data_IF_067598080158
#
_entry.id   IF_067598080158
#
_cell.length_a   1.000
_cell.length_b   1.000
_cell.length_c   1.000
_cell.angle_alpha   90.00
_cell.angle_beta   90.00
_cell.angle_gamma   90.00
#
_symmetry.space_group_name_H-M   'P 1'
#
loop_
_entity.id
_entity.type
_entity.pdbx_description
1 polymer ?
#
# COMPACT_ATOMS: atom_id res chain seq x y z
N UNK A 1 28.17 10.87 -18.98
CA UNK A 1 26.94 11.46 -19.17
C UNK A 1 25.67 11.23 -19.17
N UNK A 2 24.71 11.90 -18.12
CA UNK A 2 23.09 11.16 -18.48
C UNK A 2 22.93 11.54 -19.88
N UNK A 3 21.99 10.88 -20.42
CA UNK A 3 21.32 11.07 -20.94
C UNK A 3 19.85 11.62 -21.04
N UNK A 4 20.05 13.30 -21.02
CA UNK A 4 18.58 14.05 -21.12
C UNK A 4 17.52 13.46 -21.78
N UNK A 5 16.40 12.80 -21.36
CA UNK A 5 15.34 12.29 -22.37
C UNK A 5 14.46 13.88 -22.59
N UNK A 6 14.26 13.63 -24.21
CA UNK A 6 13.46 15.04 -24.52
C UNK A 6 11.97 14.95 -23.77
N UNK A 7 11.62 16.23 -23.56
CA UNK A 7 10.46 16.76 -22.69
C UNK A 7 9.56 16.24 -23.35
N UNK A 8 9.53 16.31 -24.99
CA UNK A 8 8.48 15.83 -25.81
C UNK A 8 8.18 14.11 -25.77
N UNK A 9 9.42 13.54 -25.65
CA UNK A 9 9.00 11.62 -25.48
C UNK A 9 8.78 11.65 -24.14
N UNK A 10 9.05 12.47 -23.10
CA UNK A 10 8.20 12.13 -21.80
C UNK A 10 6.58 12.32 -21.62
N UNK A 11 5.89 13.61 -22.37
CA UNK A 11 4.85 14.23 -22.82
C UNK A 11 4.43 12.94 -23.13
N UNK A 12 4.67 12.13 -24.53
CA UNK A 12 4.03 11.06 -24.56
C UNK A 12 4.41 10.01 -24.29
N UNK A 13 5.35 9.44 -23.34
CA UNK A 13 5.18 8.24 -22.63
C UNK A 13 4.10 8.73 -21.58
N UNK A 14 3.91 9.94 -20.89
CA UNK A 14 2.55 9.76 -20.13
C UNK A 14 1.14 9.40 -21.07
N UNK A 15 1.13 10.04 -21.96
CA UNK A 15 -0.04 10.14 -22.71
C UNK A 15 -0.59 8.86 -23.25
N UNK A 16 0.77 7.98 -23.22
CA UNK A 16 0.04 6.44 -23.80
C UNK A 16 0.51 5.67 -22.85
N UNK A 17 0.82 6.02 -21.67
CA UNK A 17 0.31 5.58 -20.42
C UNK A 17 -0.65 5.84 -19.72
N UNK A 18 -1.74 6.50 -19.79
CA UNK A 18 -2.73 6.73 -19.38
C UNK A 18 -4.04 6.50 -20.04
N UNK A 19 -3.42 6.06 -21.60
CA UNK A 19 -4.05 5.22 -22.48
C UNK A 19 -3.96 3.65 -22.43
N UNK A 20 -2.54 3.35 -21.75
CA UNK A 20 -2.89 1.91 -21.33
C UNK A 20 -3.38 1.41 -20.31
N UNK A 21 -3.42 2.89 -18.92
CA UNK A 21 -4.54 2.54 -17.82
C UNK A 21 -6.08 2.82 -18.02
N UNK A 22 -6.26 3.31 -18.98
CA UNK A 22 -7.66 3.27 -19.59
C UNK A 22 -8.05 2.18 -20.47
N UNK A 23 -7.66 1.53 -20.76
CA UNK A 23 -7.85 0.46 -21.73
C UNK A 23 -8.00 -0.64 -20.42
N UNK A 24 -6.56 -1.05 -19.74
CA UNK A 24 -6.80 -1.79 -18.48
C UNK A 24 -7.56 -1.74 -17.22
N UNK A 25 -8.25 -0.76 -17.60
CA UNK A 25 -9.55 -0.76 -16.41
C UNK A 25 -10.53 -1.43 -17.00
N UNK A 26 -11.01 -2.21 -15.70
CA UNK A 26 -12.07 -2.85 -15.73
C UNK A 26 -13.35 -2.12 -16.04
N UNK A 27 -14.01 -3.29 -16.83
CA UNK A 27 -15.75 -2.66 -17.32
C UNK A 27 -16.54 -3.42 -16.35
N UNK A 28 -16.56 -4.38 -16.32
CA UNK A 28 -17.26 -5.09 -15.90
C UNK A 28 -17.22 -6.18 -14.48
N UNK A 29 -17.87 -6.04 -13.81
CA UNK A 29 -18.04 -6.50 -12.33
C UNK A 29 -18.26 -8.29 -13.03
N UNK A 30 -17.55 -8.99 -12.52
CA UNK A 30 -17.54 -10.91 -12.53
C UNK A 30 -17.22 -11.57 -10.95
N UNK A 31 -18.63 -11.10 -10.40
CA UNK A 31 -18.23 -11.65 -8.86
C UNK A 31 -17.51 -12.20 -8.09
N UNK A 32 -16.59 -12.59 -7.33
CA UNK A 32 -15.27 -13.42 -7.55
C UNK A 32 -14.23 -13.37 -7.96
N UNK A 33 -13.91 -12.82 -9.11
CA UNK A 33 -13.18 -12.45 -10.10
C UNK A 33 -12.49 -11.70 -10.59
N UNK A 34 -13.32 -10.17 -10.77
CA UNK A 34 -13.11 -8.34 -11.12
C UNK A 34 -13.97 -7.85 -10.93
N UNK A 35 -13.76 -6.72 -10.38
CA UNK A 35 -14.91 -5.82 -10.35
C UNK A 35 -14.51 -4.78 -11.16
N UNK A 36 -15.67 -3.81 -11.66
CA UNK A 36 -15.92 -2.52 -13.12
C UNK A 36 -15.06 -1.71 -11.94
N UNK A 37 -14.22 -0.81 -12.74
CA UNK A 37 -13.49 -0.34 -11.79
C UNK A 37 -11.61 -0.29 -11.84
N UNK A 38 -11.46 -1.29 -11.28
CA UNK A 38 -10.47 -1.69 -11.17
C UNK A 38 -9.45 -2.07 -12.05
N UNK A 39 -8.31 -2.06 -11.72
CA UNK A 39 -6.71 -2.85 -12.37
C UNK A 39 -6.33 -3.97 -11.64
N UNK A 40 -5.84 -4.75 -12.75
CA UNK A 40 -4.97 -5.90 -12.31
C UNK A 40 -4.06 -6.14 -11.13
N UNK A 41 -4.48 -6.97 -10.06
CA UNK A 41 -2.96 -7.10 -9.01
C UNK A 41 -2.99 -8.49 -9.29
N UNK A 42 -2.04 -9.12 -8.76
CA UNK A 42 -1.79 -10.47 -8.80
C UNK A 42 -1.30 -10.41 -7.34
N UNK A 43 -1.68 -11.57 -6.60
CA UNK A 43 -1.19 -12.62 -5.33
C UNK A 43 -0.62 -13.57 -5.61
N UNK A 44 0.77 -13.59 -5.37
CA UNK A 44 1.53 -15.23 -4.87
C UNK A 44 2.31 -14.88 -4.03
N UNK A 45 1.90 -16.50 -3.85
CA UNK A 45 2.79 -17.27 -2.52
C UNK A 45 4.35 -16.97 -2.30
N UNK A 46 4.72 -17.27 -0.96
CA UNK A 46 6.37 -17.53 -1.23
C UNK A 46 6.81 -18.91 -1.69
N UNK A 47 7.57 -19.30 -2.09
CA UNK A 47 8.38 -20.44 -2.75
C UNK A 47 7.98 -21.89 -1.30
N UNK A 48 8.62 -20.73 0.03
CA UNK A 48 8.30 -22.27 0.91
C UNK A 48 7.43 -22.40 1.37
N UNK A 49 6.09 -22.06 0.75
CA UNK A 49 4.56 -22.45 1.03
C UNK A 49 3.30 -22.71 -0.44
N UNK A 50 4.65 -23.10 -1.35
CA UNK A 50 4.14 -23.96 -2.54
C UNK A 50 3.06 -24.66 -2.42
N UNK A 51 2.85 -25.72 -1.23
CA UNK A 51 2.30 -26.77 -1.07
C UNK A 51 0.98 -26.12 -0.40
N UNK A 52 0.67 -24.66 -0.36
CA UNK A 52 -0.77 -23.69 -0.29
C UNK A 52 -1.16 -23.59 -1.12
N UNK A 53 -0.31 -22.74 -2.15
CA UNK A 53 -0.83 -22.22 -3.42
C UNK A 53 0.02 -22.33 -5.15
N UNK A 54 0.96 -22.85 -4.64
CA UNK A 54 1.78 -22.93 -6.11
C UNK A 54 2.68 -21.76 -6.31
N UNK A 55 3.38 -21.84 -7.20
CA UNK A 55 3.89 -20.67 -7.96
C UNK A 55 3.28 -19.60 -8.80
N UNK A 56 2.02 -20.09 -9.14
CA UNK A 56 0.71 -19.47 -9.91
C UNK A 56 0.48 -17.73 -8.96
N UNK A 57 0.56 -17.63 -9.49
CA UNK A 57 -0.09 -15.71 -9.56
C UNK A 57 -1.47 -15.87 -9.85
N UNK A 58 -1.91 -15.38 -8.42
CA UNK A 58 -3.71 -14.72 -8.32
C UNK A 58 -4.18 -13.60 -9.02
N UNK A 59 -5.21 -12.93 -9.88
CA UNK A 59 -5.55 -12.46 -9.60
C UNK A 59 -6.17 -11.80 -7.88
N UNK A 60 -5.99 -10.72 -7.94
CA UNK A 60 -6.36 -10.73 -6.67
C UNK A 60 -6.96 -9.06 -6.28
N UNK A 61 -8.26 -8.43 -5.64
CA UNK A 61 -8.85 -7.26 -5.70
C UNK A 61 -8.51 -6.53 -3.98
N UNK A 62 -7.45 -5.44 -4.27
CA UNK A 62 -7.47 -5.08 -3.29
C UNK A 62 -7.32 -4.00 -2.85
N UNK A 63 -7.77 -3.05 -1.92
CA UNK A 63 -8.15 -1.51 -1.73
C UNK A 63 -6.86 -0.75 -1.79
N UNK A 64 -5.49 -1.25 -0.99
CA UNK A 64 -4.13 -0.66 -1.06
C UNK A 64 -4.04 -0.41 -2.91
N UNK A 65 -4.25 -0.99 -3.65
CA UNK A 65 -4.54 -1.20 -5.54
C UNK A 65 -4.88 -0.10 -6.23
N UNK A 66 -6.70 -0.22 -5.47
CA UNK A 66 -7.22 0.53 -6.36
C UNK A 66 -7.18 2.20 -5.45
N UNK A 67 -7.06 2.19 -4.34
CA UNK A 67 -7.01 3.55 -4.02
C UNK A 67 -5.62 4.52 -4.12
N UNK A 68 -4.26 3.56 -3.83
CA UNK A 68 -3.40 3.80 -4.52
C UNK A 68 -3.40 4.74 -6.16
N UNK A 69 -3.85 3.97 -6.96
CA UNK A 69 -3.88 4.55 -8.31
C UNK A 69 -4.41 5.36 -9.03
N UNK A 70 -5.98 5.47 -7.84
CA UNK A 70 -7.23 6.66 -8.03
C UNK A 70 -6.05 7.75 -7.39
N UNK A 71 -5.44 7.62 -6.22
CA UNK A 71 -4.52 8.85 -5.91
C UNK A 71 -3.78 9.08 -6.34
N UNK A 72 -2.86 8.71 -7.17
CA UNK A 72 -1.97 8.96 -8.15
C UNK A 72 -2.34 9.88 -9.29
N UNK A 73 -3.49 9.24 -10.14
CA UNK A 73 -4.03 9.84 -10.95
C UNK A 73 -4.60 10.92 -10.49
N UNK A 74 -5.71 11.24 -9.53
CA UNK A 74 -6.32 12.25 -8.67
C UNK A 74 -4.74 13.46 -8.27
N UNK A 75 -3.82 13.25 -8.15
CA UNK A 75 -2.75 14.42 -7.83
C UNK A 75 -1.91 14.57 -9.11
N UNK A 76 -1.97 13.52 -10.33
CA UNK A 76 -1.82 14.13 -11.68
C UNK A 76 -2.51 15.37 -12.23
N UNK A 77 -3.85 14.71 -12.08
CA UNK A 77 -5.00 15.49 -12.80
C UNK A 77 -4.65 16.90 -11.76
N UNK A 78 -5.08 16.68 -10.44
CA UNK A 78 -5.00 18.73 -9.73
C UNK A 78 -3.71 19.34 -10.16
N UNK A 79 -2.61 18.73 -10.61
CA UNK A 79 -1.47 19.11 -10.47
C UNK A 79 -1.09 19.60 -12.41
N UNK A 80 -2.26 19.04 -13.34
CA UNK A 80 -2.69 19.55 -14.88
C UNK A 80 -3.65 19.03 -15.43
N UNK A 81 -4.84 20.28 -15.09
CA UNK A 81 -6.34 19.75 -15.39
C UNK A 81 -6.28 19.45 -16.41
N UNK A 82 -5.78 19.59 -17.89
CA UNK A 82 -5.50 19.37 -19.54
C UNK A 82 -5.67 17.73 -19.25
N UNK A 83 -5.14 17.60 -18.62
CA UNK A 83 -5.34 15.53 -18.62
C UNK A 83 -6.94 14.98 -18.31
N UNK A 84 -7.73 15.81 -19.13
CA UNK A 84 -8.93 14.87 -19.22
C UNK A 84 -9.52 13.50 -19.20
N UNK A 85 -8.51 12.77 -19.71
CA UNK A 85 -9.29 11.63 -19.90
C UNK A 85 -8.51 10.65 -18.49
N UNK A 86 -8.32 11.67 -17.38
CA UNK A 86 -8.23 10.51 -15.78
C UNK A 86 -9.54 10.72 -15.33
N UNK A 87 -10.49 12.11 -15.66
CA UNK A 87 -11.08 11.80 -14.89
C UNK A 87 -12.48 10.65 -14.87
N UNK A 88 -12.69 10.35 -15.96
CA UNK A 88 -13.44 8.85 -16.10
C UNK A 88 -12.74 7.35 -15.23
N UNK A 89 -11.55 7.71 -15.37
CA UNK A 89 -10.63 6.60 -15.16
C UNK A 89 -11.30 6.63 -13.76
N UNK A 90 -11.08 7.79 -12.46
CA UNK A 90 -11.39 8.35 -11.24
C UNK A 90 -12.89 8.29 -10.92
N UNK A 91 -13.91 8.57 -12.12
CA UNK A 91 -15.29 8.00 -11.38
C UNK A 91 -15.40 6.48 -11.39
N UNK A 92 -14.45 5.86 -12.47
CA UNK A 92 -15.02 4.44 -12.30
C UNK A 92 -14.54 3.55 -10.89
N UNK A 93 -13.00 3.89 -10.66
CA UNK A 93 -12.40 3.50 -10.05
C UNK A 93 -12.94 4.26 -8.70
N UNK A 94 -13.31 5.02 -8.22
CA UNK A 94 -13.84 5.22 -6.32
C UNK A 94 -15.12 4.45 -5.90
N UNK A 95 -16.39 4.11 -6.67
CA UNK A 95 -17.19 3.00 -6.08
C UNK A 95 -16.51 2.43 -5.55
N UNK A 96 -15.33 1.19 -6.52
CA UNK A 96 -14.53 0.06 -6.23
C UNK A 96 -13.87 0.44 -4.97
N UNK A 97 -12.80 2.17 -4.63
CA UNK A 97 -12.62 1.98 -3.82
C UNK A 97 -13.80 2.36 -2.37
N UNK A 98 -14.91 2.53 -2.49
CA UNK A 98 -15.56 2.44 -1.45
C UNK A 98 -16.23 1.24 -1.08
N UNK A 99 -15.97 0.36 -1.92
CA UNK A 99 -16.36 -1.34 -1.32
C UNK A 99 -16.16 -2.11 -0.58
N UNK A 100 -14.51 -1.62 -0.25
CA UNK A 100 -13.93 -1.49 1.01
C UNK A 100 -14.23 -1.70 2.20
N UNK A 101 -14.92 -0.38 2.16
CA UNK A 101 -14.88 0.37 3.58
C UNK A 101 -16.13 -0.09 4.90
N UNK A 102 -15.70 0.08 5.93
CA UNK A 102 -16.78 0.03 6.83
C UNK A 102 -17.20 1.51 7.66
N UNK A 103 -18.18 2.87 7.27
CA UNK A 103 -17.88 3.64 7.70
C UNK A 103 -16.95 4.02 7.24
N UNK A 104 -16.28 4.82 7.86
CA UNK A 104 -14.75 5.62 7.51
C UNK A 104 -13.52 4.90 7.41
N UNK A 105 -13.45 3.49 7.92
CA UNK A 105 -12.90 2.11 7.88
C UNK A 105 -12.44 1.72 6.79
N UNK A 106 -11.72 1.49 6.29
CA UNK A 106 -11.20 0.50 5.23
C UNK A 106 -10.44 -0.87 5.53
N UNK A 107 -10.50 -1.82 4.64
CA UNK A 107 -9.87 -3.40 4.96
C UNK A 107 -9.22 -3.25 3.49
N UNK A 108 -7.91 -3.95 3.83
CA UNK A 108 -7.50 -4.62 2.59
C UNK A 108 -8.38 -5.54 1.45
N UNK A 109 -9.14 -6.63 1.98
CA UNK A 109 -9.90 -7.04 1.10
C UNK A 109 -11.44 -6.81 1.12
N UNK A 110 -12.16 -7.10 0.44
CA UNK A 110 -13.32 -7.14 0.66
C UNK A 110 -14.01 -8.05 1.12
N UNK A 111 -15.51 -7.64 1.71
CA UNK A 111 -16.48 -9.02 2.16
C UNK A 111 -17.06 -9.13 1.43
N UNK A 112 -16.93 -10.76 0.90
CA UNK A 112 -16.75 -11.34 0.12
C UNK A 112 -18.33 -12.65 0.78
N UNK A 113 -18.84 -13.69 0.18
CA UNK A 113 -18.93 -14.96 0.81
C UNK A 113 -18.12 -15.77 0.76
N UNK A 114 -17.95 -16.70 2.08
CA UNK A 114 -16.95 -17.40 2.51
C UNK A 114 -16.57 -18.53 0.96
N UNK A 115 -15.38 -18.80 0.75
CA UNK A 115 -14.70 -19.39 -0.29
C UNK A 115 -14.81 -20.89 -0.13
N UNK A 116 -16.16 -21.78 -0.36
CA UNK A 116 -16.29 -22.98 0.59
C UNK A 116 -16.43 -23.75 -0.35
N UNK A 117 -15.71 -25.21 -0.27
CA UNK A 117 -15.75 -26.18 -1.18
C UNK A 117 -16.71 -27.46 -0.59
N UNK A 118 -16.86 -27.62 1.22
CA UNK A 118 -17.29 -28.62 2.01
C UNK A 118 -18.37 -27.98 1.81
N UNK A 119 -19.62 -29.23 1.52
CA UNK A 119 -20.60 -28.62 1.80
C UNK A 119 -21.66 -29.15 3.74
N UNK A 120 -20.50 -29.30 4.21
CA UNK A 120 -21.05 -29.56 5.68
C UNK A 120 -21.30 -28.38 5.92
N UNK A 121 -23.41 -28.32 6.46
CA UNK A 121 -23.93 -27.95 7.43
C UNK A 121 -24.57 -26.14 6.64
N UNK A 122 -25.90 -25.97 6.97
CA UNK A 122 -26.44 -24.67 6.53
C UNK A 122 -25.87 -23.76 7.71
N UNK A 123 -24.67 -23.35 7.16
CA UNK A 123 -23.77 -22.06 7.47
C UNK A 123 -24.60 -21.17 7.62
N UNK A 124 -25.05 -20.19 8.14
CA UNK A 124 -25.19 -18.68 7.74
C UNK A 124 -24.17 -17.97 6.88
N UNK A 125 -24.74 -17.80 5.79
CA UNK A 125 -23.51 -16.74 5.09
C UNK A 125 -23.21 -15.50 5.57
N UNK A 126 -22.27 -15.28 6.30
CA UNK A 126 -21.49 -14.27 6.97
C UNK A 126 -20.54 -13.74 5.48
N UNK A 127 -20.60 -12.35 5.81
CA UNK A 127 -19.63 -12.05 4.38
C UNK A 127 -17.89 -12.12 5.42
N UNK A 128 -17.22 -12.40 4.32
CA UNK A 128 -15.80 -12.10 5.31
C UNK A 128 -14.68 -11.53 4.22
N UNK A 129 -14.32 -10.56 4.74
CA UNK A 129 -12.94 -10.46 4.07
C UNK A 129 -11.94 -11.51 3.84
N UNK A 130 -11.59 -11.61 2.21
CA UNK A 130 -10.63 -12.79 1.97
C UNK A 130 -10.43 -12.17 0.53
N UNK A 131 -9.07 -12.67 0.06
CA UNK A 131 -8.56 -12.86 -1.22
C UNK A 131 -9.81 -13.33 -2.45
N UNK A 132 -10.31 -12.09 -3.49
CA UNK A 132 -10.59 -12.75 -4.39
C UNK A 132 -10.58 -13.96 -4.98
N UNK A 133 -9.73 -13.91 -5.29
CA UNK A 133 -9.19 -15.43 -6.86
C UNK A 133 -8.21 -16.38 -5.91
N UNK A 134 -8.25 -17.03 -5.03
CA UNK A 134 -7.27 -17.74 -4.27
C UNK A 134 -7.54 -19.30 -4.65
N UNK A 135 -6.91 -19.89 -5.22
CA UNK A 135 -7.40 -21.20 -5.02
C UNK A 135 -7.34 -22.32 -3.78
N UNK A 136 -7.04 -22.47 -2.82
CA UNK A 136 -6.96 -22.45 -2.03
C UNK A 136 -8.59 -21.89 -1.33
N UNK A 137 -9.64 -23.19 -1.18
CA UNK A 137 -10.71 -23.10 -0.85
C UNK A 137 -11.07 -23.30 0.62
N UNK A 138 -11.84 -22.98 1.55
CA UNK A 138 -12.09 -23.29 2.42
C UNK A 138 -12.11 -22.30 3.96
N UNK A 139 -12.33 -23.29 5.36
CA UNK A 139 -12.06 -22.26 6.35
C UNK A 139 -10.69 -21.43 6.52
N UNK A 140 -10.09 -22.26 6.28
CA UNK A 140 -8.46 -21.58 6.55
C UNK A 140 -8.31 -20.51 5.84
N UNK A 141 -8.37 -20.41 4.53
CA UNK A 141 -8.17 -19.03 3.66
C UNK A 141 -9.21 -17.80 4.30
N UNK A 142 -10.50 -18.01 4.49
CA UNK A 142 -11.58 -17.35 5.00
C UNK A 142 -11.36 -16.56 6.48
N UNK A 143 -10.56 -17.56 7.20
CA UNK A 143 -9.98 -17.04 8.40
C UNK A 143 -8.91 -16.95 8.58
N UNK A 144 -7.80 -16.92 7.39
CA UNK A 144 -6.74 -16.09 7.50
C UNK A 144 -6.51 -14.89 7.00
N UNK A 145 -7.66 -14.64 5.91
CA UNK A 145 -8.32 -13.36 5.30
C UNK A 145 -8.69 -12.30 6.33
N UNK A 146 -9.46 -12.60 7.00
CA UNK A 146 -10.42 -11.97 7.62
C UNK A 146 -9.67 -11.37 8.94
N UNK A 147 -8.76 -10.17 8.21
CA UNK A 147 -8.43 -9.21 9.29
C UNK A 147 -9.23 -8.36 9.90
N UNK A 148 -8.67 -7.57 10.86
CA UNK A 148 -9.05 -6.28 10.85
C UNK A 148 -9.22 -5.18 9.91
N UNK A 149 -9.90 -3.88 9.69
CA UNK A 149 -9.64 -3.02 9.31
C UNK A 149 -8.40 -2.37 10.01
N UNK A 150 -7.35 -1.27 8.91
CA UNK A 150 -6.06 -1.23 9.16
C UNK A 150 -6.06 0.15 8.75
N UNK A 151 -5.38 0.90 9.30
CA UNK A 151 -4.68 2.27 9.34
C UNK A 151 -3.81 2.61 7.78
N UNK A 152 -3.47 1.62 7.24
CA UNK A 152 -2.91 1.90 5.98
C UNK A 152 -4.17 2.19 4.61
N UNK A 153 -4.94 1.21 4.90
CA UNK A 153 -5.61 1.04 3.83
C UNK A 153 -7.20 1.98 4.10
N UNK A 154 -7.31 2.63 5.64
CA UNK A 154 -8.06 3.37 6.02
C UNK A 154 -7.65 5.13 5.34
N UNK A 155 -6.09 5.32 5.66
CA UNK A 155 -5.56 6.55 5.32
C UNK A 155 -5.51 6.58 3.84
N UNK A 156 -5.08 5.61 2.78
CA UNK A 156 -5.63 5.97 1.45
C UNK A 156 -6.85 5.65 0.70
N UNK A 157 -8.07 5.11 1.58
CA UNK A 157 -9.32 5.38 0.99
C UNK A 157 -10.15 6.41 1.59
N UNK A 158 -9.28 7.06 2.54
CA UNK A 158 -9.79 8.63 2.75
C UNK A 158 -9.01 9.48 1.98
N UNK A 159 -8.01 9.40 1.70
CA UNK A 159 -7.23 9.93 0.54
C UNK A 159 -7.93 10.19 -0.75
N UNK A 160 -8.11 9.34 -1.03
CA UNK A 160 -9.40 9.37 -2.29
C UNK A 160 -10.99 9.62 -2.13
N UNK A 161 -11.28 9.51 -1.06
CA UNK A 161 -12.54 10.00 -0.83
C UNK A 161 -11.99 12.01 -0.71
N UNK A 162 -11.34 12.26 0.09
CA UNK A 162 -10.96 13.82 -0.36
C UNK A 162 -10.52 14.34 -1.36
N UNK A 163 -10.05 13.27 -2.51
CA UNK A 163 -9.65 13.75 -3.64
C UNK A 163 -10.64 13.75 -4.26
N UNK A 164 -11.67 12.60 -4.45
CA UNK A 164 -12.88 12.80 -5.03
C UNK A 164 -13.83 14.42 -5.08
N UNK A 165 -13.53 14.56 -4.17
CA UNK A 165 -14.29 16.08 -3.24
C UNK A 165 -13.56 17.18 -3.80
N UNK A 166 -12.26 17.18 -3.64
CA UNK A 166 -11.45 18.13 -4.22
C UNK A 166 -12.12 18.28 -6.33
N UNK A 167 -11.83 17.08 -6.76
CA UNK A 167 -12.14 17.06 -8.09
C UNK A 167 -13.46 17.37 -8.70
N UNK A 168 -14.47 16.50 -7.58
CA UNK A 168 -16.19 16.31 -8.70
C UNK A 168 -16.73 17.22 -7.71
N UNK A 169 -16.56 17.87 -6.69
CA UNK A 169 -17.33 18.29 -5.21
C UNK A 169 -17.40 17.83 -4.48
N UNK A 170 -18.49 18.54 -3.45
CA UNK A 170 -18.88 18.24 -1.80
C UNK A 170 -19.90 17.81 -1.97
N UNK A 171 -20.27 16.53 -2.88
CA UNK A 171 -21.62 16.46 -3.10
C UNK A 171 -21.79 14.91 -2.58
N UNK A 172 -20.98 14.31 -1.70
CA UNK A 172 -20.81 13.10 -1.48
C UNK A 172 -21.60 13.11 0.22
N UNK A 173 -22.53 12.48 0.80
CA UNK A 173 -22.24 12.59 2.18
C UNK A 173 -21.42 11.45 2.98
N UNK A 174 -20.45 11.38 1.89
CA UNK A 174 -19.31 10.16 3.14
C UNK A 174 -18.26 11.23 3.66
N UNK A 175 -18.41 10.94 4.84
CA UNK A 175 -17.51 11.22 6.06
C UNK A 175 -16.50 11.42 5.68
N UNK A 176 -15.33 11.67 5.63
CA UNK A 176 -13.75 11.92 5.92
C UNK A 176 -13.62 11.16 7.35
N UNK A 177 -12.74 10.45 7.67
CA UNK A 177 -12.11 9.71 9.29
C UNK A 177 -11.39 10.97 9.56
N UNK A 178 -11.73 11.59 10.80
CA UNK A 178 -11.35 12.11 11.97
C UNK A 178 -9.69 11.55 12.41
N UNK A 179 -9.22 12.24 13.20
CA UNK A 179 -7.76 11.50 13.67
C UNK A 179 -7.98 11.01 14.42
N UNK A 180 -9.37 10.64 15.60
CA UNK A 180 -10.09 10.10 16.63
C UNK A 180 -9.84 8.65 16.01
N UNK A 181 -10.15 8.14 15.00
CA UNK A 181 -10.08 6.92 14.47
C UNK A 181 -8.49 6.02 14.41
N UNK A 182 -7.91 7.06 14.11
CA UNK A 182 -6.22 6.36 14.12
C UNK A 182 -5.54 6.62 15.95
N UNK A 183 -6.14 7.84 16.41
CA UNK A 183 -5.25 7.76 17.60
C UNK A 183 -5.78 6.69 18.90
N UNK A 184 -7.15 6.06 18.29
CA UNK A 184 -7.77 4.91 19.14
C UNK A 184 -7.03 3.68 19.27
N UNK A 185 -6.06 4.10 18.06
CA UNK A 185 -4.75 2.56 17.93
C UNK A 185 -3.85 2.90 17.72
N UNK A 186 -3.33 4.30 19.19
CA UNK A 186 -2.02 4.11 19.72
C UNK A 186 -0.90 3.41 20.24
N UNK A 187 0.24 2.85 19.53
CA UNK A 187 1.01 1.42 20.33
C UNK A 187 1.09 2.20 22.11
N UNK A 188 0.89 3.47 22.25
CA UNK A 188 1.02 3.60 24.01
C UNK A 188 0.12 3.31 24.69
N UNK A 189 -1.00 2.92 24.22
CA UNK A 189 -2.36 2.50 24.70
C UNK A 189 -2.42 0.93 24.95
N UNK A 190 -1.50 -0.20 24.18
CA UNK A 190 -1.49 -1.41 23.66
C UNK A 190 -1.15 -1.97 25.45
N UNK A 191 -1.90 -2.90 25.76
CA UNK A 191 -1.92 -3.61 26.92
C UNK A 191 -0.30 -4.66 27.09
N UNK A 192 -0.72 -5.58 25.69
CA UNK A 192 0.01 -6.53 25.81
C UNK A 192 1.14 -6.12 24.29
N UNK A 193 2.53 -6.66 24.58
CA UNK A 193 3.22 -6.72 23.79
C UNK A 193 3.54 -8.09 24.04
N UNK A 194 3.98 -9.05 22.52
CA UNK A 194 4.47 -10.14 22.31
C UNK A 194 6.01 -9.79 22.52
N UNK A 195 6.51 -11.05 22.42
CA UNK A 195 8.05 -10.96 22.32
C UNK A 195 8.79 -10.41 20.93
N UNK A 196 7.77 -10.50 20.33
CA UNK A 196 8.31 -10.41 18.68
C UNK A 196 8.08 -8.55 18.70
N UNK A 197 6.99 -8.39 19.18
CA UNK A 197 7.38 -6.53 18.99
C UNK A 197 8.57 -6.00 19.60
N UNK A 198 8.76 -6.49 20.39
CA UNK A 198 10.27 -5.84 20.87
C UNK A 198 11.67 -6.30 20.18
N UNK A 199 11.11 -7.66 19.13
CA UNK A 199 12.45 -8.00 18.41
C UNK A 199 12.38 -7.07 17.43
N UNK A 200 11.24 -7.02 16.49
CA UNK A 200 11.14 -6.11 15.40
C UNK A 200 10.90 -4.38 15.49
N UNK A 201 10.07 -4.21 16.35
CA UNK A 201 10.21 -2.75 16.65
C UNK A 201 10.89 -1.89 17.88
N UNK A 202 11.37 -2.65 18.57
CA UNK A 202 12.77 -2.29 19.55
C UNK A 202 11.77 -1.37 20.47
N UNK A 203 10.40 -0.84 20.49
CA UNK A 203 9.97 0.21 21.33
C UNK A 203 9.09 -0.22 22.24
N UNK A 204 9.06 0.41 23.38
CA UNK A 204 8.11 0.10 24.19
C UNK A 204 7.09 1.47 24.19
N UNK A 205 6.01 1.38 24.41
CA UNK A 205 5.07 2.67 23.97
C UNK A 205 5.60 3.72 22.97
N UNK A 206 5.76 3.92 22.16
CA UNK A 206 6.38 4.58 20.87
C UNK A 206 5.20 5.81 20.58
N UNK A 207 3.63 5.64 21.13
CA UNK A 207 2.80 6.50 20.91
C UNK A 207 2.76 6.39 19.44
N UNK A 208 3.35 5.90 18.25
CA UNK A 208 3.14 5.90 16.93
C UNK A 208 1.35 5.30 16.53
N UNK A 209 1.29 5.27 15.30
CA UNK A 209 -0.16 4.71 15.10
C UNK A 209 0.02 2.65 15.13
N UNK A 210 -0.66 1.84 15.52
CA UNK A 210 -0.77 0.62 15.43
C UNK A 210 -0.85 0.27 13.74
N UNK A 211 -1.08 -0.59 13.00
CA UNK A 211 -1.73 -0.96 11.72
C UNK A 211 -2.71 -1.14 11.74
N UNK A 212 -3.36 -2.19 13.04
CA UNK A 212 -4.34 -2.68 13.09
C UNK A 212 -5.61 -2.19 14.01
N UNK A 213 -6.43 -1.83 12.95
CA UNK A 213 -7.97 -1.73 14.30
C UNK A 213 -8.31 -2.48 14.38
N UNK A 214 -8.09 -3.29 15.63
CA UNK A 214 -8.54 -4.68 16.46
C UNK A 214 -8.63 -4.26 17.94
N UNK A 215 -10.08 -4.88 17.92
CA UNK A 215 -10.31 -5.15 19.86
C UNK A 215 -9.06 -5.32 20.60
N UNK A 216 -9.28 -4.92 21.88
CA UNK A 216 -8.15 -4.61 23.14
C UNK A 216 -7.93 -6.56 23.25
N UNK A 217 -8.71 -7.08 23.40
CA UNK A 217 -9.18 -8.66 23.62
C UNK A 217 -8.20 -9.55 22.73
N UNK A 218 -7.62 -8.95 21.72
CA UNK A 218 -7.44 -9.96 20.19
C UNK A 218 -5.86 -9.82 20.76
N UNK A 219 -5.79 -9.23 21.67
CA UNK A 219 -4.00 -8.52 21.79
C UNK A 219 -3.57 -9.45 23.01
N UNK A 220 -4.13 -10.03 23.76
CA UNK A 220 -3.75 -10.79 24.80
C UNK A 220 -2.98 -12.00 24.36
N UNK A 221 -1.65 -12.60 25.06
CA UNK A 221 -0.80 -13.57 24.53
C UNK A 221 -1.43 -15.04 24.49
N UNK A 222 -2.52 -15.25 25.15
CA UNK A 222 -3.60 -16.03 25.06
C UNK A 222 -4.26 -16.47 23.67
N UNK A 223 -4.39 -15.33 23.45
CA UNK A 223 -5.20 -15.22 22.06
C UNK A 223 -4.09 -15.07 20.60
N UNK A 224 -2.72 -14.86 21.03
CA UNK A 224 -1.73 -15.59 20.52
C UNK A 224 -1.84 -16.96 19.78
N UNK A 225 -1.87 -18.12 20.81
CA UNK A 225 -1.62 -19.05 20.81
C UNK A 225 -2.92 -20.08 20.47
N UNK A 226 -4.05 -19.27 21.03
CA UNK A 226 -5.30 -19.86 20.39
C UNK A 226 -5.77 -19.86 19.01
N UNK A 227 -5.17 -18.64 18.25
CA UNK A 227 -5.33 -18.43 16.87
C UNK A 227 -4.32 -18.93 16.31
N UNK A 228 -2.97 -19.47 16.67
CA UNK A 228 -2.36 -20.30 16.24
C UNK A 228 -2.44 -21.82 16.30
N UNK A 229 -2.82 -22.44 17.20
CA UNK A 229 -3.61 -23.13 17.13
C UNK A 229 -4.72 -23.38 16.53
N UNK A 230 -5.63 -22.53 16.07
CA UNK A 230 -6.52 -22.87 15.30
C UNK A 230 -6.63 -22.94 13.85
N UNK A 231 -5.40 -22.25 13.66
CA UNK A 231 -4.69 -22.30 12.09
C UNK A 231 -3.93 -23.43 11.79
N UNK A 232 -3.43 -23.83 12.96
CA UNK A 232 -3.18 -25.59 12.84
C UNK A 232 -4.20 -26.51 12.72
N UNK A 233 -5.33 -26.30 13.59
CA UNK A 233 -6.44 -27.25 13.60
C UNK A 233 -7.06 -27.34 11.37
N UNK A 234 -6.90 -25.68 11.26
CA UNK A 234 -7.80 -26.04 9.93
C UNK A 234 -6.97 -26.29 9.35
N UNK A 235 -5.47 -26.76 8.75
CA UNK A 235 -5.01 -27.50 7.88
C UNK A 235 -5.65 -29.12 8.07
N UNK A 236 -6.37 -29.46 8.80
CA UNK A 236 -6.57 -31.08 8.87
C UNK A 236 -8.23 -31.18 8.23
N UNK A 237 -8.47 -32.07 7.39
CA UNK A 237 -9.35 -31.93 7.08
C UNK A 237 -10.73 -32.33 8.14
N UNK A 238 -10.54 -32.43 9.40
CA UNK A 238 -11.44 -32.87 10.20
C UNK A 238 -11.99 -31.59 10.89
N UNK A 239 -11.61 -30.19 10.51
CA UNK A 239 -12.27 -29.32 11.23
C UNK A 239 -13.74 -29.23 11.25
N UNK A 240 -14.66 -30.20 11.42
CA UNK A 240 -15.76 -30.38 11.26
C UNK A 240 -16.55 -29.79 12.79
N UNK A 241 -15.11 -29.81 13.85
CA UNK A 241 -15.85 -29.56 15.33
C UNK A 241 -16.45 -27.85 15.12
N UNK A 242 -16.28 -27.09 14.68
CA UNK A 242 -16.60 -25.55 14.67
C UNK A 242 -17.16 -24.47 13.78
N UNK A 243 -18.55 -24.73 14.33
CA UNK A 243 -19.44 -23.67 13.89
C UNK A 243 -18.97 -22.46 14.06
N UNK A 244 -17.96 -21.95 14.21
CA UNK A 244 -18.07 -20.36 14.55
C UNK A 244 -18.40 -19.36 13.86
N UNK A 245 -18.92 -18.59 14.04
CA UNK A 245 -18.68 -17.16 13.12
C UNK A 245 -17.50 -16.59 13.04
N UNK A 246 -17.18 -16.36 12.20
CA UNK A 246 -15.90 -15.06 11.03
C UNK A 246 -15.89 -14.45 11.95
N UNK A 247 -14.87 -14.29 12.95
CA UNK A 247 -14.83 -13.08 13.61
C UNK A 247 -13.41 -12.01 12.96
N UNK A 248 -13.31 -11.30 12.49
CA UNK A 248 -11.85 -9.98 12.03
C UNK A 248 -11.08 -10.35 12.80
N UNK A 249 -9.68 -10.34 12.65
CA UNK A 249 -9.05 -11.02 13.88
C UNK A 249 -7.44 -9.83 13.37
N UNK A 250 -6.60 -9.68 14.57
CA UNK A 250 -5.28 -9.29 14.45
C UNK A 250 -4.90 -10.53 14.03
N UNK A 251 -3.90 -10.85 12.95
CA UNK A 251 -3.48 -11.71 12.65
C UNK A 251 -2.24 -12.24 13.65
N UNK A 252 -1.89 -12.86 14.24
CA UNK A 252 -0.90 -13.89 15.45
C UNK A 252 -1.59 -13.19 17.46
N UNK A 253 -2.48 -12.47 16.74
CA UNK A 253 -3.29 -11.88 17.92
C UNK A 253 -2.23 -10.50 18.59
N UNK A 254 -1.47 -9.66 17.41
CA UNK A 254 -1.06 -8.56 18.54
C UNK A 254 -0.62 -7.86 16.91
N UNK A 255 -0.75 -6.44 17.48
CA UNK A 255 -1.17 -5.87 16.30
C UNK A 255 1.09 -4.83 16.27
N UNK A 256 0.91 -4.83 15.18
CA UNK A 256 2.57 -4.03 14.65
C UNK A 256 2.19 -2.55 14.53
N UNK A 257 3.67 -1.91 13.95
CA UNK A 257 3.52 -0.52 13.83
C UNK A 257 4.88 -0.93 12.68
N UNK A 258 3.98 -0.34 12.14
CA UNK A 258 4.78 -0.74 10.74
C UNK A 258 5.18 1.20 9.80
N UNK A 259 6.70 1.89 9.68
CA UNK A 259 6.86 3.13 9.52
C UNK A 259 6.33 3.52 8.29
N UNK A 260 6.03 2.77 7.16
CA UNK A 260 5.22 3.23 5.68
C UNK A 260 3.63 3.56 6.09
N UNK A 261 3.35 2.79 6.73
CA UNK A 261 1.73 2.59 7.19
C UNK A 261 1.52 3.82 7.93
N UNK A 262 2.78 4.15 9.20
CA UNK A 262 2.51 6.05 9.61
C UNK A 262 2.89 6.98 8.94
N UNK A 263 3.64 6.91 8.32
CA UNK A 263 3.69 7.67 6.97
C UNK A 263 2.57 8.19 5.91
N UNK A 264 1.89 7.23 5.40
CA UNK A 264 0.95 7.41 4.65
C UNK A 264 -0.49 7.93 5.72
N UNK A 265 -0.62 7.43 7.01
CA UNK A 265 -1.49 7.99 7.93
C UNK A 265 -0.91 9.50 8.21
N UNK A 266 0.18 9.88 8.42
CA UNK A 266 0.80 11.45 8.61
C UNK A 266 0.04 12.27 7.02
N UNK A 267 0.38 11.50 5.33
CA UNK A 267 -0.23 12.30 4.44
C UNK A 267 -1.58 12.59 4.63
N UNK A 268 -2.34 11.56 5.07
CA UNK A 268 -3.66 11.53 5.26
C UNK A 268 -4.20 13.00 6.15
N UNK A 269 -3.63 12.95 7.26
CA UNK A 269 -3.91 13.57 8.40
C UNK A 269 -3.03 15.58 8.07
N UNK A 270 -2.35 15.06 6.91
CA UNK A 270 -1.52 16.72 6.85
C UNK A 270 -2.23 17.26 5.59
N UNK A 271 -3.10 16.53 4.56
CA UNK A 271 -3.68 16.79 3.57
C UNK A 271 -5.44 17.24 4.35
N UNK A 272 -5.86 16.66 5.32
CA UNK A 272 -7.13 16.93 5.59
C UNK A 272 -6.69 18.12 7.01
N UNK A 273 -6.09 19.27 7.48
CA UNK A 273 -5.58 19.55 8.51
C UNK A 273 -5.95 18.78 9.67
N UNK A 274 -5.86 17.81 10.04
CA UNK A 274 -6.04 17.01 10.93
C UNK A 274 -4.38 16.71 11.41
N UNK A 275 -3.67 16.81 11.25
CA UNK A 275 -2.14 16.57 11.87
C UNK A 275 -1.89 17.54 13.43
N UNK A 276 -2.84 18.17 13.82
CA UNK A 276 -1.95 19.00 14.94
C UNK A 276 -3.23 18.76 15.79
N UNK A 277 -4.65 18.26 15.39
CA UNK A 277 -5.61 17.49 16.16
C UNK A 277 -5.28 16.21 16.54
N UNK A 278 -4.63 15.42 15.84
CA UNK A 278 -3.93 13.69 16.17
C UNK A 278 -3.19 14.50 17.19
N UNK A 279 -3.21 13.13 18.05
CA UNK A 279 -2.24 12.81 19.51
C UNK A 279 -1.04 12.58 18.89
N UNK A 280 -1.35 10.86 18.15
CA UNK A 280 0.08 10.21 17.78
C UNK A 280 0.68 10.65 16.66
N UNK A 281 0.48 11.73 15.72
CA UNK A 281 1.34 12.37 14.89
C UNK A 281 3.16 12.58 14.82
N UNK A 282 3.15 13.23 16.49
CA UNK A 282 3.89 13.96 16.72
C UNK A 282 5.04 12.35 17.35
N UNK A 283 4.71 11.67 17.63
CA UNK A 283 5.37 10.24 17.94
C UNK A 283 5.39 10.11 17.18
N UNK A 284 4.12 9.28 15.78
CA UNK A 284 4.76 8.82 14.26
C UNK A 284 5.93 9.12 14.03
N UNK A 285 6.05 10.97 13.65
CA UNK A 285 7.34 11.09 13.51
C UNK A 285 8.71 10.94 14.00
N UNK A 286 8.55 10.92 15.10
CA UNK A 286 10.08 10.77 16.25
C UNK A 286 10.32 8.85 15.52
N UNK A 287 9.40 8.17 15.45
CA UNK A 287 9.08 6.79 15.45
C UNK A 287 9.78 6.28 14.60
N UNK A 288 9.29 6.99 13.28
CA UNK A 288 9.97 6.99 11.60
C UNK A 288 11.73 7.50 11.64
N UNK A 289 11.51 8.81 12.22
CA UNK A 289 13.23 9.06 12.74
C UNK A 289 13.83 8.39 12.99
N UNK A 290 13.55 7.75 14.29
CA UNK A 290 14.59 6.60 15.21
C UNK A 290 14.84 5.80 14.33
N UNK A 291 13.97 5.26 13.10
CA UNK A 291 13.79 3.78 12.67
C UNK A 291 14.51 4.33 11.69
N UNK A 292 14.55 5.35 10.52
CA UNK A 292 15.74 5.84 9.95
C UNK A 292 17.13 5.91 10.26
N UNK A 293 17.29 6.69 11.46
CA UNK A 293 18.44 7.37 11.99
C UNK A 293 19.14 5.71 11.97
N UNK A 294 18.67 4.19 12.31
CA UNK A 294 19.31 3.31 12.65
C UNK A 294 19.85 2.38 11.50
N UNK A 295 19.51 3.18 10.25
CA UNK A 295 19.63 2.72 8.71
C UNK A 295 19.21 0.97 8.86
N UNK A 296 18.40 0.95 9.17
CA UNK A 296 17.70 -1.01 8.92
C UNK A 296 16.91 -0.56 7.76
N UNK A 297 16.95 -0.21 6.69
CA UNK A 297 16.14 0.16 5.40
C UNK A 297 15.47 -0.75 4.94
N UNK A 298 15.75 -2.03 4.80
CA UNK A 298 15.47 -3.26 4.37
C UNK A 298 14.41 -3.66 5.49
N UNK A 299 14.26 -3.49 6.97
CA UNK A 299 13.16 -3.96 8.07
C UNK A 299 12.28 -3.34 8.41
N UNK A 300 12.25 -1.89 7.99
CA UNK A 300 11.28 -0.96 8.50
C UNK A 300 10.07 -1.46 8.25
N UNK A 301 9.66 -0.97 7.09
CA UNK A 301 8.27 -1.66 6.76
C UNK A 301 8.07 -3.79 6.67
N UNK A 302 7.09 -3.71 7.58
CA UNK A 302 6.30 -4.96 7.42
C UNK A 302 5.99 -5.58 6.24
N UNK A 303 5.12 -4.44 6.12
CA UNK A 303 4.29 -4.88 4.76
C UNK A 303 4.92 -4.67 3.33
N UNK A 304 5.95 -3.31 3.51
CA UNK A 304 6.63 -3.28 2.16
C UNK A 304 7.87 -3.68 2.36
N UNK A 305 8.22 -4.56 1.21
CA UNK A 305 9.43 -5.21 1.12
C UNK A 305 10.24 -4.30 0.41
N UNK A 306 10.04 -3.51 -0.39
CA UNK A 306 10.81 -2.60 -0.62
C UNK A 306 11.31 -1.26 -0.09
N UNK A 307 12.79 -1.05 0.00
CA UNK A 307 13.60 0.11 1.27
C UNK A 307 12.63 1.03 0.77
N UNK A 308 12.56 1.38 -0.88
CA UNK A 308 12.10 2.99 -1.04
C UNK A 308 11.20 3.28 -1.25
N UNK A 309 9.98 2.44 -0.63
CA UNK A 309 8.65 2.86 -0.64
C UNK A 309 8.42 3.36 0.40
N UNK A 310 9.28 3.35 1.69
CA UNK A 310 9.41 4.46 2.74
C UNK A 310 9.91 5.46 2.35
N UNK A 311 11.02 5.71 1.47
CA UNK A 311 11.26 7.14 1.13
C UNK A 311 10.42 7.68 0.08
N UNK A 312 9.26 6.89 -0.74
CA UNK A 312 8.11 7.34 -1.34
C UNK A 312 7.68 8.02 -0.01
N UNK A 313 7.14 7.39 0.34
CA UNK A 313 5.64 7.26 1.53
C UNK A 313 6.02 8.83 2.46
N UNK A 314 7.44 8.72 3.21
CA UNK A 314 7.91 10.25 4.20
C UNK A 314 8.03 10.94 3.54
N UNK A 315 8.69 11.29 1.52
CA UNK A 315 8.59 12.08 0.91
C UNK A 315 7.03 13.20 0.54
N UNK A 316 6.23 12.19 0.31
CA UNK A 316 4.88 12.41 0.01
C UNK A 316 4.06 13.00 1.34
N UNK A 317 4.50 12.84 2.64
CA UNK A 317 4.07 13.04 3.84
C UNK A 317 4.70 14.51 4.04
N UNK A 318 5.99 14.57 3.66
CA UNK A 318 6.35 16.24 3.72
C UNK A 318 6.15 16.89 3.11
N UNK A 319 5.83 16.49 1.73
CA UNK A 319 5.14 16.90 0.65
C UNK A 319 3.66 17.72 0.84
N UNK A 320 3.06 16.77 1.62
CA UNK A 320 1.72 17.26 2.21
C UNK A 320 1.67 18.06 3.37
N UNK A 321 2.59 18.59 3.63
CA UNK A 321 2.63 19.57 4.74
C UNK A 321 3.33 19.03 6.07
N UNK A 322 3.60 17.60 6.19
CA UNK A 322 3.82 17.63 7.79
C UNK A 322 5.36 17.69 7.74
N UNK A 323 5.84 19.29 8.08
CA UNK A 323 7.25 19.60 8.44
C UNK A 323 7.80 18.81 10.05
N UNK A 324 7.27 18.19 10.57
CA UNK A 324 7.86 16.94 11.38
C UNK A 324 9.04 16.17 11.02
N UNK A 325 8.51 15.70 9.74
CA UNK A 325 9.39 14.70 8.92
C UNK A 325 10.70 15.56 8.32
N UNK A 326 11.18 16.92 8.76
CA UNK A 326 12.38 17.32 8.10
C UNK A 326 13.80 16.89 8.12
N UNK A 327 13.81 15.70 9.39
CA UNK A 327 15.22 15.86 10.16
C UNK A 327 15.51 14.14 9.62
N UNK A 328 13.80 13.58 9.31
CA UNK A 328 14.20 12.18 8.41
C UNK A 328 14.56 12.67 7.17
N UNK A 329 13.60 13.31 6.33
CA UNK A 329 13.82 13.86 4.88
C UNK A 329 15.39 14.01 4.31
N UNK A 330 16.20 14.77 5.86
CA UNK A 330 17.62 14.78 5.75
C UNK A 330 18.76 13.59 5.68
N UNK A 331 18.17 12.42 6.16
CA UNK A 331 18.75 11.15 6.21
C UNK A 331 18.19 10.18 4.54
N UNK A 332 17.04 10.49 4.24
CA UNK A 332 16.56 9.73 3.30
C UNK A 332 17.13 10.61 1.84
N UNK A 333 17.59 11.64 2.09
CA UNK A 333 18.31 12.00 0.74
C UNK A 333 19.53 12.41 0.91
N UNK A 334 20.70 11.85 2.14
CA UNK A 334 21.24 11.01 2.09
C UNK A 334 21.43 9.84 1.89
N UNK A 335 20.82 8.73 1.65
CA UNK A 335 20.67 7.34 1.55
C UNK A 335 20.28 7.31 0.03
N UNK A 336 19.53 8.47 -0.84
CA UNK A 336 19.70 8.00 -2.14
C UNK A 336 20.34 8.38 -2.51
N UNK A 337 21.17 9.56 -2.50
CA UNK A 337 22.72 9.67 -3.16
C UNK A 337 23.79 8.90 -2.73
N UNK A 338 24.17 7.84 -1.24
CA UNK A 338 24.64 6.62 -1.37
C UNK A 338 24.56 5.76 -2.42
N UNK A 339 23.05 5.27 -2.75
CA UNK A 339 22.69 3.92 -3.35
C UNK A 339 22.44 4.25 -4.67
N UNK A 340 22.39 4.76 -5.41
CA UNK A 340 22.00 4.66 -6.85
C UNK A 340 22.48 4.47 -7.74
N UNK A 341 22.90 3.12 -7.94
CA UNK A 341 23.45 2.55 -9.81
C UNK A 341 24.22 3.80 -10.25
N UNK A 342 25.16 3.40 -11.13
CA UNK A 342 25.66 4.46 -12.20
C UNK A 342 24.79 4.63 -13.38
N UNK A 343 23.62 3.66 -13.88
CA UNK A 343 22.50 3.52 -14.80
C UNK A 343 21.59 4.18 -14.41
N UNK A 344 21.18 4.93 -12.89
CA UNK A 344 20.13 5.70 -12.65
C UNK A 344 19.34 5.03 -11.77
N UNK A 345 19.54 3.44 -11.62
CA UNK A 345 18.71 3.06 -11.12
C UNK A 345 18.93 2.44 -9.94
N UNK A 346 17.67 2.21 -8.87
CA UNK A 346 17.22 1.74 -7.11
C UNK A 346 17.60 0.48 -6.75
N UNK A 347 18.21 -0.31 -6.12
CA UNK A 347 17.94 -1.76 -5.87
C UNK A 347 17.64 -2.19 -4.52
N UNK A 348 16.47 -1.97 -4.34
CA UNK A 348 16.15 -3.18 -3.25
C UNK A 348 16.85 -4.55 -2.63
N UNK A 349 17.62 -4.48 -1.72
CA UNK A 349 18.41 -5.71 -1.12
C UNK A 349 17.33 -6.75 -1.03
N UNK A 350 15.95 -7.05 -1.19
CA UNK A 350 14.82 -7.99 -0.99
C UNK A 350 14.56 -7.72 -2.01
N UNK A 351 14.61 -8.27 -3.57
CA UNK A 351 14.83 -8.77 -4.77
C UNK A 351 13.85 -9.95 -4.62
N UNK A 352 12.58 -10.07 -4.96
CA UNK A 352 11.77 -11.27 -4.82
C UNK A 352 11.16 -11.48 -6.74
N UNK A 353 11.50 -10.12 -7.70
CA UNK A 353 11.03 -10.77 -9.12
C UNK A 353 11.83 -9.79 -9.96
N UNK A 354 12.28 -9.75 -10.91
CA UNK A 354 13.30 -9.08 -11.63
C UNK A 354 13.08 -7.59 -12.30
N UNK A 355 11.20 -7.15 -11.68
CA UNK A 355 11.25 -6.13 -11.99
C UNK A 355 10.92 -5.18 -10.65
N UNK A 356 11.24 -6.00 -9.74
CA UNK A 356 11.68 -5.24 -8.66
C UNK A 356 12.77 -4.03 -8.18
N UNK A 357 13.97 -3.74 -9.30
CA UNK A 357 14.11 -2.83 -9.42
C UNK A 357 13.56 -1.50 -10.38
N UNK A 358 13.04 -2.09 -11.39
CA UNK A 358 12.03 -1.01 -11.85
C UNK A 358 10.97 -0.19 -10.62
N UNK A 359 10.56 -1.08 -9.92
CA UNK A 359 9.36 -0.17 -8.79
C UNK A 359 10.40 0.28 -7.72
N UNK A 360 11.41 -0.27 -7.73
CA UNK A 360 12.15 0.54 -6.42
C UNK A 360 12.71 2.04 -7.15
N UNK A 361 13.55 1.69 -8.39
CA UNK A 361 13.86 3.21 -9.10
C UNK A 361 12.43 4.04 -9.27
N UNK A 362 11.25 3.95 -9.17
CA UNK A 362 10.12 4.77 -9.66
C UNK A 362 9.81 5.10 -8.27
N UNK A 363 9.70 4.39 -6.83
CA UNK A 363 9.82 5.10 -5.29
C UNK A 363 10.47 6.03 -5.09
N UNK A 364 11.94 5.53 -5.11
CA UNK A 364 13.02 6.67 -5.03
C UNK A 364 13.29 7.86 -6.47
N UNK A 365 12.55 7.66 -7.26
CA UNK A 365 12.46 9.00 -8.15
C UNK A 365 11.39 9.93 -8.01
N UNK A 366 10.07 9.33 -6.98
CA UNK A 366 9.42 10.09 -6.98
C UNK A 366 9.31 10.44 -5.33
N UNK A 367 9.99 9.88 -4.34
CA UNK A 367 10.87 10.47 -3.36
C UNK A 367 11.67 11.57 -3.52
N UNK A 368 12.89 11.49 -4.40
CA UNK A 368 13.60 12.78 -4.94
C UNK A 368 12.67 13.74 -5.35
N UNK A 369 11.44 13.45 -5.81
CA UNK A 369 10.57 14.88 -6.40
C UNK A 369 9.45 15.49 -5.56
N UNK A 370 9.53 14.28 -4.56
CA UNK A 370 8.54 15.11 -3.74
C UNK A 370 9.53 16.06 -2.47
N UNK A 371 10.66 15.74 -2.56
CA UNK A 371 11.73 15.74 -1.54
C UNK A 371 11.99 17.76 -1.94
N UNK A 372 12.34 17.68 -3.22
CA UNK A 372 12.74 18.83 -4.10
C UNK A 372 11.21 19.99 -4.03
N UNK A 373 10.16 19.51 -4.10
CA UNK A 373 9.10 19.97 -3.66
C UNK A 373 8.62 20.77 -2.77
N UNK A 374 9.49 20.09 -1.84
CA UNK A 374 9.48 20.40 -0.44
C UNK A 374 10.30 21.58 0.40
N UNK A 375 11.33 21.76 -0.87
CA UNK A 375 12.57 23.03 -0.82
C UNK A 375 13.79 21.85 -0.42
N UNK A 376 13.80 20.75 -0.49
CA UNK A 376 14.75 20.07 0.14
C UNK A 376 16.02 19.96 -1.01
N UNK A 377 17.07 20.20 -1.09
CA UNK A 377 18.16 20.23 -2.12
C UNK A 377 18.76 18.47 -2.36
N UNK A 378 18.10 18.66 -3.92
CA UNK A 378 18.45 17.41 -4.27
C UNK A 378 19.09 17.63 -5.85
N UNK A 379 20.49 17.14 -6.33
CA UNK A 379 20.88 16.77 -7.27
C UNK A 379 20.44 16.47 -8.53
N UNK A 380 20.17 17.44 -9.22
CA UNK A 380 19.19 17.56 -10.37
C UNK A 380 19.83 16.05 -11.26
N UNK A 381 20.83 16.03 -11.26
CA UNK A 381 21.69 14.62 -12.42
C UNK A 381 21.32 13.50 -11.45
N UNK A 382 21.06 13.10 -10.73
CA UNK A 382 20.35 12.15 -9.28
C UNK A 382 18.92 11.92 -10.62
N UNK A 383 17.80 12.76 -10.68
CA UNK A 383 16.56 12.72 -11.22
C UNK A 383 17.04 12.55 -12.54
N UNK A 384 17.82 12.74 -13.05
CA UNK A 384 17.75 12.92 -14.83
C UNK A 384 18.13 11.13 -14.96
N UNK A 385 19.28 10.92 -14.11
CA UNK A 385 19.34 9.67 -14.46
C UNK A 385 18.81 8.30 -13.85
N UNK A 386 17.46 8.34 -13.00
CA UNK A 386 16.60 7.61 -12.86
C UNK A 386 15.21 8.09 -13.60
N UNK A 387 14.99 9.10 -14.12
CA UNK A 387 13.72 9.47 -15.45
C UNK A 387 14.80 8.52 -16.44
N UNK A 388 15.64 8.46 -17.13
CA UNK A 388 16.51 8.09 -18.32
C UNK A 388 16.60 6.44 -18.09
N UNK A 389 16.36 5.86 -16.72
CA UNK A 389 16.35 4.28 -16.42
C UNK A 389 15.37 4.17 -16.57
N UNK A 390 14.31 4.93 -16.06
CA UNK A 390 12.40 4.17 -16.32
C UNK A 390 12.80 4.64 -17.77
N UNK A 391 12.91 5.90 -18.35
CA UNK A 391 12.38 5.96 -20.01
C UNK A 391 12.59 4.89 -20.17
N UNK A 392 13.54 4.48 -20.53
CA UNK A 392 14.50 2.92 -21.38
C UNK A 392 13.89 1.94 -20.98
N UNK A 393 13.20 1.55 -19.70
CA UNK A 393 12.94 0.39 -19.37
C UNK A 393 11.52 0.64 -19.84
N UNK A 394 10.72 0.99 -20.28
CA UNK A 394 9.04 0.91 -20.81
C UNK A 394 9.08 -0.01 -22.05
N UNK A 395 7.71 -0.63 -21.61
CA UNK A 395 7.17 -1.45 -22.55
C UNK A 395 5.84 -0.80 -23.32
N UNK A 396 6.55 -0.88 -24.85
CA UNK A 396 5.55 -0.43 -26.24
C UNK A 396 4.81 -1.84 -26.52
N UNK A 397 3.50 -1.97 -26.45
CA UNK A 397 2.76 -2.51 -26.95
C UNK A 397 1.18 -1.90 -27.59
N UNK A 398 1.14 -1.87 -28.84
CA UNK A 398 -0.36 -1.21 -29.68
C UNK A 398 -0.46 0.31 -29.37
N UNK A 399 0.77 0.58 -29.24
CA UNK A 399 0.51 2.34 -29.33
C UNK A 399 0.47 2.72 -27.11
N UNK A 400 0.60 1.60 -26.60
CA UNK A 400 0.47 1.81 -24.75
C UNK A 400 2.10 1.72 -24.86
N UNK A 401 2.43 2.57 -24.09
CA UNK A 401 3.62 2.55 -22.69
C UNK A 401 3.14 2.22 -21.38
N UNK A 402 3.72 0.97 -20.70
CA UNK A 402 3.40 0.35 -19.12
C UNK A 402 5.27 0.03 -19.09
N UNK A 403 4.92 0.32 -17.77
CA UNK A 403 6.55 -0.81 -17.30
C UNK A 403 5.38 -1.97 -16.23
N UNK A 404 6.49 -3.10 -16.06
CA UNK A 404 6.19 -3.97 -15.39
C UNK A 404 5.93 -4.05 -13.95
N UNK A 405 5.33 -4.39 -13.20
CA UNK A 405 5.27 -4.25 -11.77
C UNK A 405 5.76 -4.78 -11.36
N UNK A 406 6.50 -4.43 -10.32
CA UNK A 406 7.34 -5.11 -9.01
C UNK A 406 6.94 -5.70 -8.08
N UNK A 407 7.22 -5.76 -6.72
CA UNK A 407 6.61 -6.24 -5.48
C UNK A 407 6.30 -4.51 -4.67
N UNK A 408 5.01 -4.48 -4.28
CA UNK A 408 4.55 -3.08 -4.38
C UNK A 408 4.33 -3.61 -2.56
N UNK A 409 3.24 -4.76 -2.16
CA UNK A 409 2.99 -4.83 -0.72
C UNK A 409 3.21 -6.70 -0.77
N UNK A 410 3.30 -6.98 0.77
CA UNK A 410 3.42 -8.28 0.77
C UNK A 410 2.65 -8.41 2.18
N UNK A 411 2.09 -9.87 2.07
CA UNK A 411 0.95 -9.78 3.73
C UNK A 411 1.96 -11.09 4.26
N UNK A 412 1.87 -10.87 5.84
CA UNK A 412 2.42 -11.31 7.14
C UNK A 412 3.19 -10.85 7.98
N UNK A 413 2.69 -10.94 9.24
CA UNK A 413 3.90 -10.08 10.69
C UNK A 413 4.32 -10.45 10.66
N UNK A 414 4.71 -11.93 11.42
CA UNK A 414 5.58 -13.01 11.81
C UNK A 414 6.65 -13.50 11.13
N UNK A 415 6.14 -13.95 9.93
CA UNK A 415 6.32 -14.88 8.87
C UNK A 415 6.50 -13.74 7.93
N UNK A 416 7.44 -12.83 7.29
CA UNK A 416 7.56 -11.78 6.51
C UNK A 416 7.64 -11.93 5.23
N UNK A 417 6.83 -11.63 4.43
CA UNK A 417 6.51 -12.16 2.88
C UNK A 417 6.36 -13.52 2.61
N UNK A 418 5.15 -13.81 3.04
CA UNK A 418 4.22 -15.03 3.12
C UNK A 418 3.61 -14.77 1.42
N UNK A 419 2.98 -13.65 1.45
CA UNK A 419 1.81 -13.26 0.04
C UNK A 419 2.79 -12.13 -0.79
N UNK A 420 3.31 -12.11 -1.89
CA UNK A 420 3.21 -10.88 -2.41
C UNK A 420 2.22 -10.21 -3.23
N UNK A 421 2.23 -8.96 -3.66
CA UNK A 421 1.45 -8.24 -4.65
C UNK A 421 1.96 -7.33 -5.60
N UNK A 422 1.66 -7.75 -6.73
CA UNK A 422 1.98 -6.92 -7.91
C UNK A 422 0.98 -6.68 -8.40
N UNK A 423 1.51 -5.38 -9.56
CA UNK A 423 0.61 -4.50 -10.30
C UNK A 423 0.85 -3.89 -11.96
N UNK A 424 0.97 -4.15 -12.91
CA UNK A 424 1.66 -3.30 -14.45
C UNK A 424 1.04 -2.19 -13.88
N UNK A 425 -0.08 -1.70 -13.63
CA UNK A 425 -0.71 -0.30 -13.44
C UNK A 425 -0.65 0.29 -12.54
N UNK A 426 -0.15 -0.33 -11.01
CA UNK A 426 0.22 0.16 -10.25
C UNK A 426 1.49 1.11 -10.34
N UNK A 427 2.46 0.24 -11.12
CA UNK A 427 4.12 0.61 -11.28
C UNK A 427 4.01 1.57 -12.72
N UNK A 428 3.07 1.20 -13.45
CA UNK A 428 2.65 2.41 -14.68
C UNK A 428 2.53 3.66 -14.36
N UNK A 429 1.35 3.46 -13.46
CA UNK A 429 0.54 4.84 -13.13
C UNK A 429 1.95 5.84 -12.04
N UNK A 430 3.00 4.98 -11.04
CA UNK A 430 3.68 5.76 -10.38
C UNK A 430 4.86 6.27 -11.23
N UNK A 431 5.18 5.59 -12.63
CA UNK A 431 6.24 5.94 -13.84
C UNK A 431 5.59 6.91 -13.98
N UNK A 432 4.24 7.14 -14.67
CA UNK A 432 3.85 9.03 -15.34
C UNK A 432 3.60 9.59 -14.43
N UNK A 433 3.43 9.58 -13.30
CA UNK A 433 3.50 10.60 -12.54
C UNK A 433 4.90 10.84 -11.87
N UNK A 434 5.96 10.29 -11.70
CA UNK A 434 7.24 11.08 -11.60
C UNK A 434 7.55 11.39 -13.01
N UNK A 435 7.30 10.89 -14.07
CA UNK A 435 7.30 11.80 -15.11
C UNK A 435 6.54 13.48 -15.24
N UNK A 436 5.33 13.47 -14.78
CA UNK A 436 4.92 14.24 -15.20
C UNK A 436 5.58 15.36 -14.11
N UNK A 437 6.05 15.09 -12.63
CA UNK A 437 6.74 15.97 -11.70
C UNK A 437 7.69 16.22 -12.00
N UNK A 438 8.29 15.40 -13.00
CA UNK A 438 10.13 16.12 -13.52
C UNK A 438 9.99 17.24 -14.69
N UNK A 439 8.96 16.94 -15.42
CA UNK A 439 8.85 17.96 -16.03
C UNK A 439 8.49 19.97 -15.95
N UNK A 440 8.08 19.24 -14.49
CA UNK A 440 7.74 20.49 -13.80
C UNK A 440 9.27 21.19 -13.05
N UNK A 441 9.96 20.43 -13.00
CA UNK A 441 11.47 20.78 -12.47
C UNK A 441 12.70 20.56 -13.34
N UNK A 442 12.54 20.87 -14.15
CA UNK A 442 13.21 20.72 -15.35
C UNK A 442 13.59 22.02 -16.02
#
# INVERSE_FOLDING_TARGET
>A
MAQIVPSDSIRKSIAESLTYLTEKQCTETIVGKQYAGEWEAYMQMKAAFLYLGGRNQYRDSNCFTMAGIHNILAEMYLADTSQKQILPMLQKVFPEVLSYSTGSQFNFWKKLPPNQDLKWGKEPIELVHRPTNFRLKGRFINNAANVANDADDTALGNLAIWYNQKIFGKNDPLKLANSVIFDSFLDENRKNRHWYNHLFHGFKNSGAYMTWFGQENEFENWHFYKNALHNLIFFLPISIAYPHPYKAYIPWGTNDIDVVVNANVLTYLSKNNLRQASKGSTDANLFIEKHTKRGRWNRMGIYYPNRYHLHFAVARALAAGDTGLLKTAQLLVQHLLKTQNQDGSFESKKIVNKHDILQSTAYATLAMLYLKESGMEIDKTLIDKSIAFLYLQKKEENKQVFWKGGVYFSGGTVVRNMLYFTSDAYTTALVAMAFQKYLKVK
#
